data_IF_770988851257
#
_entry.id   IF_770988851257
#
_cell.length_a   1.000
_cell.length_b   1.000
_cell.length_c   1.000
_cell.angle_alpha   90.00
_cell.angle_beta   90.00
_cell.angle_gamma   90.00
#
_symmetry.space_group_name_H-M   'P 1'
#
loop_
_entity.id
_entity.type
_entity.pdbx_description
1 polymer ?
#
# COMPACT_ATOMS: atom_id res chain seq x y z
N UNK A 1 -5.11 -24.21 4.49
CA UNK A 1 -4.83 -22.59 4.37
C UNK A 1 -3.54 -22.12 3.87
N UNK A 2 -3.22 -22.00 2.53
CA UNK A 2 -1.37 -21.30 2.33
C UNK A 2 -1.58 -20.01 2.81
N UNK A 3 -0.86 -19.77 3.51
CA UNK A 3 -0.69 -18.19 3.67
C UNK A 3 -0.68 -17.73 2.63
N UNK A 4 -1.73 -16.20 2.25
CA UNK A 4 -1.35 -15.55 1.42
C UNK A 4 -0.22 -14.42 1.25
N UNK A 5 1.06 -14.47 0.77
CA UNK A 5 1.85 -13.66 0.40
C UNK A 5 1.60 -12.59 1.10
N UNK A 6 2.60 -12.09 2.19
CA UNK A 6 2.37 -10.73 1.73
C UNK A 6 2.37 -9.83 1.36
N UNK A 7 1.08 -8.84 1.18
CA UNK A 7 1.11 -7.60 0.23
C UNK A 7 2.73 -7.23 -0.17
N UNK A 8 3.16 -6.75 -1.38
CA UNK A 8 4.63 -6.65 -1.70
C UNK A 8 4.81 -5.54 -0.99
N UNK A 9 5.61 -5.74 -0.21
CA UNK A 9 6.70 -4.56 0.07
C UNK A 9 7.88 -4.63 -0.34
N UNK A 10 8.95 -4.01 -0.54
CA UNK A 10 9.97 -4.12 -0.94
C UNK A 10 10.88 -5.10 -1.34
N UNK A 11 10.09 -6.26 -1.18
CA UNK A 11 11.00 -7.81 -1.17
C UNK A 11 11.31 -8.26 -2.31
N UNK A 12 10.51 -7.79 -3.89
CA UNK A 12 10.85 -7.79 -5.27
C UNK A 12 11.82 -6.88 -5.73
N UNK A 13 12.26 -5.55 -5.32
CA UNK A 13 13.26 -4.77 -5.77
C UNK A 13 14.25 -5.30 -4.29
N UNK A 14 15.25 -5.51 -3.99
CA UNK A 14 15.93 -5.37 -2.88
C UNK A 14 17.45 -5.47 -3.56
N UNK A 15 18.64 -4.80 -3.06
CA UNK A 15 20.07 -5.28 -3.46
C UNK A 15 20.30 -6.65 -2.78
N UNK A 16 20.58 -7.63 -3.57
CA UNK A 16 21.35 -7.96 -2.34
C UNK A 16 22.89 -8.41 -3.32
N UNK A 17 23.88 -8.85 -2.51
CA UNK A 17 25.13 -9.19 -3.31
C UNK A 17 24.85 -9.99 -3.36
N UNK A 18 24.52 -10.80 -4.31
CA UNK A 18 24.61 -12.30 -5.15
C UNK A 18 25.19 -12.45 -6.56
N UNK A 19 25.96 -13.85 -6.95
CA UNK A 19 26.20 -14.15 -8.01
C UNK A 19 24.92 -13.82 -9.30
N UNK A 20 25.21 -12.84 -10.63
CA UNK A 20 24.35 -13.52 -11.38
C UNK A 20 24.73 -14.77 -12.22
N UNK A 21 25.35 -15.13 -11.91
CA UNK A 21 26.30 -16.53 -12.74
C UNK A 21 25.95 -17.84 -11.91
N UNK A 22 25.09 -17.94 -10.89
CA UNK A 22 23.88 -18.76 -10.26
C UNK A 22 22.97 -19.18 -10.99
N UNK A 23 22.65 -20.46 -10.78
CA UNK A 23 21.79 -21.19 -11.70
C UNK A 23 20.60 -21.74 -10.81
N UNK A 24 19.60 -21.26 -10.87
CA UNK A 24 19.42 -19.92 -11.15
C UNK A 24 19.94 -18.92 -10.60
N UNK A 25 19.86 -17.76 -10.21
CA UNK A 25 20.19 -17.05 -9.44
C UNK A 25 18.93 -16.28 -8.35
N UNK A 26 19.31 -15.92 -6.83
CA UNK A 26 18.29 -16.23 -5.66
C UNK A 26 17.36 -15.08 -6.06
N UNK A 27 17.62 -14.04 -5.93
CA UNK A 27 16.77 -12.74 -5.93
C UNK A 27 16.05 -12.57 -7.78
N UNK A 28 14.75 -11.53 -7.71
CA UNK A 28 14.38 -11.09 -8.98
C UNK A 28 15.20 -10.42 -9.52
N UNK A 29 15.68 -9.32 -8.73
CA UNK A 29 17.00 -8.23 -10.15
C UNK A 29 18.50 -8.90 -9.94
N UNK A 30 18.68 -10.24 -9.37
CA UNK A 30 19.72 -10.74 -10.02
C UNK A 30 19.61 -11.66 -11.22
N UNK A 31 18.11 -12.43 -11.31
CA UNK A 31 17.88 -12.92 -12.58
C UNK A 31 17.88 -11.95 -13.72
N UNK A 32 16.96 -10.49 -13.85
CA UNK A 32 17.11 -9.83 -14.88
C UNK A 32 18.48 -9.32 -15.34
N UNK A 33 19.52 -8.99 -14.19
CA UNK A 33 20.33 -9.00 -14.62
C UNK A 33 21.39 -10.00 -15.58
N UNK A 34 21.02 -11.37 -14.77
CA UNK A 34 21.57 -11.91 -15.59
C UNK A 34 20.94 -12.57 -17.10
N UNK A 35 19.73 -11.80 -17.40
CA UNK A 35 18.95 -12.55 -18.83
C UNK A 35 19.55 -11.08 -19.57
N UNK A 36 19.09 -9.71 -19.19
CA UNK A 36 19.96 -8.94 -19.73
C UNK A 36 21.96 -8.51 -20.43
N UNK A 37 22.26 -9.03 -19.18
CA UNK A 37 23.88 -9.80 -19.44
C UNK A 37 23.68 -10.68 -20.56
N UNK A 38 23.01 -11.45 -20.29
CA UNK A 38 23.04 -12.72 -21.56
C UNK A 38 22.69 -12.14 -23.25
N UNK A 39 21.62 -10.91 -22.73
CA UNK A 39 21.07 -10.54 -24.20
C UNK A 39 22.07 -9.41 -24.73
N UNK A 40 23.07 -8.62 -23.88
CA UNK A 40 24.14 -8.36 -24.33
C UNK A 40 24.92 -8.87 -25.02
N UNK A 41 25.14 -10.47 -24.56
CA UNK A 41 26.49 -10.89 -24.89
C UNK A 41 26.39 -11.58 -26.70
N UNK A 42 24.63 -11.69 -26.32
CA UNK A 42 24.01 -12.79 -27.91
C UNK A 42 23.72 -11.67 -28.75
N UNK A 43 23.38 -9.91 -28.42
CA UNK A 43 22.88 -9.33 -29.29
C UNK A 43 23.74 -7.82 -29.66
N UNK A 44 24.78 -7.49 -29.07
CA UNK A 44 25.50 -6.63 -28.70
C UNK A 44 24.57 -5.53 -28.57
N UNK A 45 25.26 -3.95 -29.65
CA UNK A 45 24.59 -2.91 -29.87
C UNK A 45 23.87 -2.83 -30.54
N UNK A 46 23.49 -3.42 -31.96
CA UNK A 46 22.40 -3.82 -32.32
C UNK A 46 21.06 -4.78 -31.93
N UNK A 47 21.14 -4.95 -30.90
CA UNK A 47 20.04 -5.11 -29.81
C UNK A 47 19.10 -3.72 -30.14
N UNK A 48 17.62 -4.71 -30.19
CA UNK A 48 16.58 -3.40 -30.09
C UNK A 48 15.91 -3.23 -29.05
N UNK A 49 15.62 -1.62 -28.44
CA UNK A 49 15.74 -1.06 -27.09
C UNK A 49 14.19 -2.32 -26.38
N UNK A 50 14.80 -2.57 -25.32
CA UNK A 50 13.57 -3.32 -23.98
C UNK A 50 13.28 -2.31 -23.07
N UNK A 51 12.21 -2.38 -23.14
CA UNK A 51 11.47 -1.93 -21.96
C UNK A 51 11.02 -3.29 -20.63
N UNK A 52 11.57 -2.27 -19.43
CA UNK A 52 11.26 -3.09 -18.36
C UNK A 52 10.85 -2.63 -17.26
N UNK A 53 9.44 -3.19 -16.93
CA UNK A 53 8.06 -2.21 -16.37
C UNK A 53 7.98 -2.94 -14.55
N UNK A 54 8.45 -2.59 -13.91
CA UNK A 54 8.11 -3.51 -12.09
C UNK A 54 6.95 -2.61 -12.36
N UNK A 55 6.09 -3.89 -11.60
CA UNK A 55 4.48 -3.32 -10.66
C UNK A 55 4.86 -3.55 -9.08
N UNK A 56 5.86 -3.43 -8.77
CA UNK A 56 5.72 -3.32 -7.49
C UNK A 56 5.42 -1.87 -6.68
N UNK A 57 4.31 -2.32 -5.53
CA UNK A 57 3.70 -0.60 -5.58
C UNK A 57 5.13 -0.18 -4.40
N UNK A 58 6.03 0.16 -4.83
CA UNK A 58 6.97 1.17 -3.91
C UNK A 58 7.43 2.27 -5.20
N UNK A 59 7.29 3.76 -4.66
CA UNK A 59 8.01 4.57 -5.88
C UNK A 59 9.03 4.64 -6.23
N UNK A 60 9.16 5.02 -7.18
CA UNK A 60 10.25 5.15 -8.40
C UNK A 60 10.75 3.68 -8.66
N UNK A 61 10.04 2.42 -8.66
CA UNK A 61 10.27 1.18 -9.01
C UNK A 61 10.72 1.03 -10.05
N UNK A 62 10.51 1.68 -11.20
CA UNK A 62 11.68 1.35 -11.74
C UNK A 62 13.16 1.72 -12.03
N UNK A 63 13.36 3.04 -11.43
CA UNK A 63 14.63 3.59 -10.91
C UNK A 63 15.34 2.55 -10.00
N UNK A 64 14.56 2.50 -8.98
CA UNK A 64 14.82 1.62 -7.95
C UNK A 64 15.49 0.20 -8.48
N UNK A 65 14.57 -0.45 -9.37
CA UNK A 65 14.98 -1.67 -9.85
C UNK A 65 16.32 -1.59 -11.08
N UNK A 66 16.19 -0.83 -11.81
CA UNK A 66 17.54 -0.33 -12.54
C UNK A 66 19.08 0.58 -11.53
N UNK A 67 18.86 1.08 -10.50
CA UNK A 67 19.95 1.09 -9.71
C UNK A 67 20.50 -0.41 -9.37
N UNK A 68 19.88 -1.88 -8.38
CA UNK A 68 19.72 -2.21 -8.17
C UNK A 68 20.91 -3.07 -9.40
N UNK A 69 20.08 -3.29 -10.29
CA UNK A 69 20.70 -4.03 -11.53
C UNK A 69 22.28 -3.29 -11.82
N UNK A 70 22.69 -2.14 -12.14
CA UNK A 70 23.77 -1.72 -11.81
C UNK A 70 24.89 -1.80 -10.77
N UNK A 71 24.05 -1.82 -9.44
CA UNK A 71 25.15 -2.10 -8.28
C UNK A 71 25.27 -3.55 -8.51
N UNK A 72 24.77 -4.74 -8.80
CA UNK A 72 24.75 -6.39 -9.39
C UNK A 72 25.85 -6.04 -10.53
N UNK A 73 25.58 -5.31 -11.39
CA UNK A 73 26.93 -5.56 -12.86
C UNK A 73 28.06 -4.99 -11.62
N UNK A 74 28.05 -4.28 -11.10
CA UNK A 74 29.56 -3.80 -10.70
C UNK A 74 29.85 -4.85 -9.90
N UNK A 75 28.89 -5.48 -9.08
CA UNK A 75 29.12 -6.39 -7.91
C UNK A 75 30.11 -7.75 -8.99
N UNK A 76 29.30 -8.17 -9.80
CA UNK A 76 29.83 -9.34 -10.62
C UNK A 76 30.90 -9.06 -11.88
N UNK A 77 31.53 -7.57 -11.34
CA UNK A 77 32.58 -7.06 -12.07
C UNK A 77 32.43 -7.25 -13.65
N UNK A 78 30.86 -7.10 -14.05
CA UNK A 78 30.58 -7.30 -15.39
C UNK A 78 31.64 -5.70 -16.08
N UNK A 79 31.46 -5.76 -17.70
CA UNK A 79 32.39 -5.06 -18.54
C UNK A 79 31.40 -3.61 -18.88
N UNK A 80 31.75 -2.51 -18.43
CA UNK A 80 32.09 -1.01 -18.67
C UNK A 80 30.92 -0.79 -19.76
N UNK A 81 31.14 -1.85 -21.00
CA UNK A 81 30.32 -1.67 -22.03
C UNK A 81 28.88 -2.12 -22.19
N UNK A 82 28.68 -2.93 -21.06
CA UNK A 82 27.41 -3.72 -20.94
C UNK A 82 27.07 -2.44 -19.92
N UNK A 83 27.43 -1.58 -19.07
CA UNK A 83 26.61 -0.56 -18.25
C UNK A 83 26.91 0.27 -19.43
N UNK A 84 27.10 0.69 -20.28
CA UNK A 84 26.85 1.75 -21.22
C UNK A 84 25.50 1.31 -22.23
N UNK A 85 25.79 -0.37 -22.65
CA UNK A 85 24.67 -0.57 -23.05
C UNK A 85 23.01 -0.95 -22.29
N UNK A 86 23.02 -1.01 -21.44
CA UNK A 86 21.73 -1.13 -20.33
C UNK A 86 21.48 0.70 -20.60
N UNK A 87 22.29 1.60 -20.24
CA UNK A 87 21.81 3.16 -20.65
C UNK A 87 20.77 3.22 -21.99
N UNK A 88 21.69 2.81 -22.89
CA UNK A 88 21.21 3.36 -24.43
C UNK A 88 20.03 1.82 -24.90
N UNK A 89 20.08 0.74 -24.21
CA UNK A 89 19.22 -0.13 -24.72
C UNK A 89 18.17 -0.68 -24.14
N UNK A 90 17.93 -0.62 -22.77
CA UNK A 90 16.97 -1.10 -22.07
C UNK A 90 16.64 0.10 -21.05
N UNK A 91 15.16 0.51 -21.67
CA UNK A 91 14.44 1.49 -20.90
C UNK A 91 13.82 1.01 -19.17
N UNK A 92 14.04 1.70 -18.08
CA UNK A 92 12.89 1.00 -16.28
C UNK A 92 12.54 2.44 -16.91
N UNK A 93 10.86 1.50 -16.60
CA UNK A 93 9.70 2.89 -16.51
C UNK A 93 9.64 2.67 -15.40
N UNK A 94 9.03 3.73 -14.72
CA UNK A 94 7.98 3.69 -13.37
C UNK A 94 6.43 2.86 -13.30
N UNK A 95 6.22 2.14 -12.82
CA UNK A 95 4.99 1.90 -13.07
C UNK A 95 3.88 1.95 -12.00
N UNK A 96 2.57 2.79 -12.04
CA UNK A 96 1.43 2.41 -11.39
C UNK A 96 0.47 1.24 -12.01
N UNK A 97 0.06 0.43 -11.21
CA UNK A 97 -1.26 0.22 -11.45
C UNK A 97 -2.03 -0.16 -10.36
N UNK A 98 -3.50 -0.15 -10.70
CA UNK A 98 -4.61 0.39 -9.75
C UNK A 98 -5.64 -0.46 -10.65
N UNK A 99 -6.31 -1.64 -10.26
CA UNK A 99 -7.22 -2.19 -9.60
C UNK A 99 -7.57 -3.46 -8.62
N UNK A 100 -8.80 -3.71 -8.26
CA UNK A 100 -9.31 -4.29 -6.93
C UNK A 100 -8.76 -5.58 -7.59
N UNK A 101 -8.12 -6.35 -7.28
CA UNK A 101 -8.00 -7.92 -7.77
C UNK A 101 -8.24 -8.76 -5.87
N UNK A 102 -9.80 -9.45 -6.19
CA UNK A 102 -9.38 -10.41 -4.67
C UNK A 102 -9.71 -12.08 -5.63
N UNK A 103 -9.63 -12.88 -4.44
CA UNK A 103 -10.65 -14.36 -4.70
C UNK A 103 -11.61 -14.04 -5.02
N UNK A 104 -12.53 -14.92 -5.81
CA UNK A 104 -13.90 -14.79 -5.96
C UNK A 104 -14.68 -15.72 -5.04
N UNK A 105 -15.69 -15.19 -4.46
CA UNK A 105 -16.73 -15.54 -3.56
C UNK A 105 -16.90 -17.16 -3.62
N UNK A 106 -17.38 -17.60 -2.76
CA UNK A 106 -18.10 -18.81 -2.74
C UNK A 106 -19.08 -19.39 -3.51
N UNK A 107 -20.48 -17.95 -3.94
CA UNK A 107 -21.30 -18.28 -4.69
C UNK A 107 -20.52 -17.85 -6.25
N UNK A 108 -19.48 -17.02 -6.21
CA UNK A 108 -19.01 -17.02 -8.00
C UNK A 108 -18.36 -18.23 -8.14
N UNK A 109 -17.62 -19.00 -7.34
CA UNK A 109 -17.33 -20.39 -7.15
C UNK A 109 -18.11 -21.41 -8.11
N UNK A 110 -18.59 -21.23 -7.06
CA UNK A 110 -20.27 -22.77 -7.33
C UNK A 110 -20.51 -22.19 -8.62
N UNK A 111 -20.93 -20.52 -9.28
CA UNK A 111 -21.50 -20.81 -10.33
C UNK A 111 -20.47 -20.86 -11.48
N UNK A 112 -19.02 -20.73 -11.55
CA UNK A 112 -18.19 -20.94 -12.52
C UNK A 112 -18.01 -22.99 -12.96
N UNK A 113 -18.58 -23.33 -14.07
CA UNK A 113 -18.03 -24.49 -14.32
C UNK A 113 -16.55 -24.95 -14.34
N UNK A 114 -15.62 -24.16 -14.51
CA UNK A 114 -14.51 -24.20 -15.37
C UNK A 114 -13.43 -23.47 -13.57
N UNK A 115 -14.37 -23.64 -12.48
CA UNK A 115 -13.54 -22.91 -11.54
C UNK A 115 -12.12 -23.76 -11.16
N UNK A 116 -10.82 -22.82 -11.03
CA UNK A 116 -9.77 -23.23 -10.55
C UNK A 116 -8.60 -22.53 -9.61
N UNK A 117 -7.96 -23.14 -8.75
CA UNK A 117 -7.18 -22.24 -8.21
C UNK A 117 -6.36 -20.75 -8.72
N UNK A 118 -6.40 -21.14 -9.71
CA UNK A 118 -5.59 -19.36 -10.61
C UNK A 118 -6.90 -18.46 -10.77
N UNK A 119 -8.11 -18.85 -10.46
CA UNK A 119 -9.13 -18.30 -11.31
C UNK A 119 -8.86 -16.77 -10.05
N UNK A 120 -9.55 -15.97 -10.52
CA UNK A 120 -9.40 -14.49 -9.91
C UNK A 120 -10.54 -13.95 -10.15
N UNK A 121 -11.08 -12.45 -9.34
CA UNK A 121 -12.40 -12.12 -9.99
C UNK A 121 -11.77 -10.67 -9.70
N UNK A 122 -12.15 -9.83 -10.84
CA UNK A 122 -11.12 -8.25 -10.63
C UNK A 122 -12.48 -7.20 -10.96
N UNK A 123 -12.81 -6.22 -10.09
CA UNK A 123 -13.38 -4.93 -10.86
C UNK A 123 -13.45 -4.72 -12.13
N UNK A 124 -14.27 -3.94 -12.83
CA UNK A 124 -14.32 -3.46 -14.40
C UNK A 124 -13.26 -2.22 -14.20
N UNK A 125 -13.12 -1.38 -13.30
CA UNK A 125 -12.04 -0.39 -13.20
C UNK A 125 -10.65 -0.99 -13.23
N UNK A 126 -9.97 -0.13 -13.77
CA UNK A 126 -8.48 -0.64 -14.33
C UNK A 126 -7.55 0.88 -14.68
N UNK A 127 -6.21 0.56 -14.07
CA UNK A 127 -5.40 1.74 -14.66
C UNK A 127 -3.99 0.95 -14.54
N UNK A 128 -3.33 1.01 -15.53
CA UNK A 128 -1.72 1.12 -15.55
C UNK A 128 -1.20 2.56 -16.44
N UNK A 129 -0.86 3.10 -15.43
CA UNK A 129 0.43 4.01 -15.53
C UNK A 129 1.94 3.66 -15.72
N UNK A 130 2.24 4.39 -17.07
CA UNK A 130 3.82 3.92 -17.36
C UNK A 130 5.04 5.06 -17.41
N UNK A 131 5.59 5.58 -16.82
CA UNK A 131 6.65 6.52 -16.61
C UNK A 131 7.25 6.09 -18.62
N UNK A 132 7.35 7.57 -19.33
CA UNK A 132 7.55 6.94 -20.57
C UNK A 132 7.63 8.08 -21.70
N UNK A 133 8.42 8.17 -22.53
CA UNK A 133 8.40 9.20 -23.84
C UNK A 133 8.25 8.74 -25.02
N UNK A 134 8.60 8.85 -25.95
CA UNK A 134 7.88 8.25 -27.18
C UNK A 134 8.35 7.01 -27.51
N UNK A 135 9.72 7.14 -27.45
CA UNK A 135 10.43 5.92 -27.51
C UNK A 135 9.53 4.35 -26.84
N UNK A 136 9.65 4.67 -25.44
CA UNK A 136 8.63 3.66 -24.35
C UNK A 136 7.19 2.67 -25.16
N UNK A 137 6.56 4.34 -25.90
CA UNK A 137 4.93 4.31 -26.35
C UNK A 137 5.70 3.56 -27.67
N UNK A 138 6.71 3.64 -28.63
CA UNK A 138 6.59 3.20 -29.79
C UNK A 138 7.30 1.49 -29.47
N UNK A 139 7.75 0.94 -28.42
CA UNK A 139 7.92 -0.65 -28.39
C UNK A 139 6.92 -1.03 -27.52
N UNK A 140 5.90 -0.13 -26.25
CA UNK A 140 4.54 -0.87 -26.07
C UNK A 140 3.39 -0.26 -26.68
N UNK A 141 3.38 -1.12 -27.99
CA UNK A 141 2.30 -0.18 -28.95
C UNK A 141 1.17 -0.81 -28.52
N UNK A 142 0.96 -2.05 -27.37
CA UNK A 142 -0.21 -2.77 -26.95
C UNK A 142 -1.21 -1.78 -26.03
N UNK A 143 -0.62 -0.49 -25.99
CA UNK A 143 -1.06 0.77 -24.96
C UNK A 143 -1.80 1.27 -25.88
N UNK A 144 -2.22 1.20 -27.00
CA UNK A 144 -2.51 2.02 -27.94
C UNK A 144 -4.66 1.31 -27.96
N UNK A 145 -4.38 -0.37 -27.58
CA UNK A 145 -5.78 -0.97 -27.47
C UNK A 145 -6.30 -0.63 -26.34
N UNK A 146 -5.59 -0.17 -25.68
CA UNK A 146 -6.93 0.19 -24.02
C UNK A 146 -6.21 1.52 -23.73
N UNK A 147 -6.90 2.08 -23.56
CA UNK A 147 -7.32 3.70 -22.81
C UNK A 147 -6.90 3.71 -21.24
N UNK A 148 -6.68 2.73 -20.82
CA UNK A 148 -6.60 2.99 -19.47
C UNK A 148 -5.57 1.95 -19.21
N UNK A 149 -4.33 1.98 -20.01
CA UNK A 149 -3.02 1.85 -20.36
C UNK A 149 -2.35 3.10 -20.79
N UNK A 150 -1.81 4.26 -19.38
CA UNK A 150 -1.16 5.94 -20.04
C UNK A 150 0.02 5.38 -20.00
N UNK A 151 0.64 5.92 -20.90
CA UNK A 151 2.15 6.21 -21.42
C UNK A 151 2.37 7.83 -21.29
N UNK A 152 2.84 8.19 -20.02
CA UNK A 152 3.35 9.37 -19.73
C UNK A 152 4.46 9.61 -18.95
N UNK A 153 5.04 10.86 -19.21
CA UNK A 153 6.68 11.10 -18.55
C UNK A 153 6.30 11.16 -16.87
N UNK A 154 5.65 11.80 -16.26
CA UNK A 154 5.00 12.02 -15.21
C UNK A 154 3.52 11.12 -14.70
N UNK A 155 4.07 10.14 -13.88
CA UNK A 155 3.04 9.67 -13.29
C UNK A 155 2.81 9.68 -11.61
N UNK A 156 3.24 10.67 -11.11
CA UNK A 156 3.21 11.13 -9.54
C UNK A 156 1.76 11.61 -9.25
N UNK A 157 1.61 12.30 -10.42
CA UNK A 157 -0.16 12.77 -9.89
C UNK A 157 -1.15 11.45 -9.68
N UNK A 158 -0.93 10.08 -10.82
CA UNK A 158 -1.49 8.81 -10.56
C UNK A 158 -1.67 8.55 -9.26
N UNK A 159 -0.24 8.51 -8.76
CA UNK A 159 0.28 7.91 -7.69
C UNK A 159 -0.29 8.52 -6.17
N UNK A 160 0.21 9.71 -6.37
CA UNK A 160 -0.42 10.62 -5.57
C UNK A 160 -2.77 10.42 -5.51
N UNK A 161 -3.13 10.12 -6.04
CA UNK A 161 -4.32 10.37 -5.96
C UNK A 161 -4.62 8.96 -5.86
N UNK A 162 -3.89 8.18 -5.97
CA UNK A 162 -4.28 6.87 -5.96
C UNK A 162 -4.13 6.08 -4.31
N UNK A 163 -2.49 6.53 -3.54
CA UNK A 163 -1.87 6.60 -2.58
C UNK A 163 -3.20 7.30 -1.66
N UNK A 164 -3.29 8.80 -1.79
CA UNK A 164 -4.05 9.14 -0.47
C UNK A 164 -5.51 8.60 -0.68
N UNK A 165 -6.23 9.20 -1.54
CA UNK A 165 -8.02 9.09 -1.60
C UNK A 165 -8.63 7.12 -1.56
N UNK A 166 -7.25 6.21 -2.43
CA UNK A 166 -7.84 4.96 -2.44
C UNK A 166 -7.43 4.13 -1.11
N UNK A 167 -6.39 4.49 -1.27
CA UNK A 167 -5.23 3.62 -0.30
C UNK A 167 -5.38 4.11 1.39
N UNK A 168 -5.43 5.48 1.40
CA UNK A 168 -5.44 6.15 2.67
C UNK A 168 -7.05 6.23 3.25
N UNK A 169 -7.97 6.27 2.64
CA UNK A 169 -9.22 6.19 3.35
C UNK A 169 -9.27 4.16 3.02
N UNK A 170 -8.97 3.38 2.72
CA UNK A 170 -8.98 2.03 3.26
C UNK A 170 -8.39 1.31 4.16
N UNK A 171 -7.11 2.35 4.33
CA UNK A 171 -6.20 2.09 5.85
C UNK A 171 -7.28 1.81 6.95
N UNK A 172 -7.36 3.44 7.01
CA UNK A 172 -8.27 4.07 7.96
C UNK A 172 -9.59 2.99 7.99
N UNK A 173 -10.43 2.88 7.23
CA UNK A 173 -11.53 2.62 7.14
C UNK A 173 -11.75 1.30 7.48
N UNK A 174 -10.12 0.35 7.19
CA UNK A 174 -10.09 -1.22 7.35
C UNK A 174 -10.55 -1.25 9.03
N UNK A 175 -9.54 -1.04 9.88
CA UNK A 175 -9.70 -1.20 11.13
C UNK A 175 -10.65 -0.45 11.63
N UNK A 176 -11.36 0.51 11.37
CA UNK A 176 -12.77 1.11 12.14
C UNK A 176 -13.54 0.62 11.77
N UNK A 177 -13.94 0.04 10.47
CA UNK A 177 -15.07 -0.99 10.35
C UNK A 177 -14.98 -1.93 10.82
N UNK A 178 -14.07 -2.70 11.11
CA UNK A 178 -13.56 -4.17 11.25
C UNK A 178 -14.10 -4.22 12.98
N UNK A 179 -13.43 -3.27 13.23
CA UNK A 179 -13.60 -3.34 14.85
C UNK A 179 -15.25 -3.12 15.31
N UNK A 180 -16.00 -2.36 14.41
CA UNK A 180 -17.38 -2.05 14.44
C UNK A 180 -18.36 -3.38 14.15
N UNK A 181 -17.77 -4.82 13.74
CA UNK A 181 -18.31 -5.74 13.39
C UNK A 181 -18.78 -5.63 11.76
N UNK A 182 -17.78 -5.16 10.74
CA UNK A 182 -18.25 -4.99 9.42
C UNK A 182 -17.09 -6.55 9.13
N UNK A 183 -16.67 -7.11 7.82
CA UNK A 183 -16.47 -7.67 7.53
C UNK A 183 -15.55 -7.14 5.79
N UNK A 184 -16.39 -6.50 5.45
CA UNK A 184 -15.80 -6.07 3.90
C UNK A 184 -15.98 -4.81 3.58
N UNK A 185 -15.25 -4.31 2.80
CA UNK A 185 -15.70 -2.75 2.41
C UNK A 185 -17.58 -2.26 2.11
N UNK A 186 -17.81 -3.53 1.30
CA UNK A 186 -18.92 -3.29 0.52
C UNK A 186 -19.83 -3.46 2.00
N UNK A 187 -19.82 -3.91 2.84
CA UNK A 187 -20.90 -3.67 4.00
C UNK A 187 -20.64 -2.34 5.08
N UNK A 188 -19.12 -2.33 4.64
CA UNK A 188 -19.11 -0.39 5.42
C UNK A 188 -19.96 0.54 4.76
N UNK A 189 -20.21 0.00 3.55
CA UNK A 189 -20.77 1.29 2.28
C UNK A 189 -22.06 0.85 2.26
N UNK A 190 -23.34 -0.13 3.03
CA UNK A 190 -24.39 -0.32 3.45
C UNK A 190 -25.18 -0.04 4.23
N UNK A 191 -23.58 0.47 5.60
CA UNK A 191 -24.01 1.01 6.62
C UNK A 191 -23.83 2.86 6.75
N UNK A 192 -25.09 3.25 6.85
CA UNK A 192 -25.14 4.73 7.04
C UNK A 192 -23.89 5.43 7.65
N UNK A 193 -23.86 5.43 8.79
CA UNK A 193 -23.09 5.49 9.32
C UNK A 193 -21.60 5.61 8.79
N UNK A 194 -21.10 4.30 8.64
CA UNK A 194 -19.69 3.79 8.32
C UNK A 194 -19.82 4.60 6.52
N UNK A 195 -20.52 4.83 5.60
CA UNK A 195 -20.63 5.18 4.45
C UNK A 195 -20.45 6.80 4.84
N UNK A 196 -20.92 7.30 5.42
CA UNK A 196 -21.14 8.59 5.77
C UNK A 196 -19.48 8.87 6.03
N UNK A 197 -18.68 7.97 7.06
CA UNK A 197 -17.74 8.48 7.41
C UNK A 197 -16.21 8.10 6.12
N UNK A 198 -16.58 7.09 5.63
CA UNK A 198 -15.69 6.73 4.39
C UNK A 198 -15.56 7.99 3.68
N UNK A 199 -16.95 8.55 3.04
CA UNK A 199 -17.08 9.73 1.91
C UNK A 199 -16.58 11.09 2.92
N UNK A 200 -16.64 11.19 4.01
CA UNK A 200 -16.25 12.48 4.54
C UNK A 200 -14.70 12.59 4.79
N UNK A 201 -14.36 10.84 5.49
CA UNK A 201 -12.86 11.14 5.10
C UNK A 201 -12.03 11.75 4.20
N UNK A 202 -12.67 10.69 3.03
CA UNK A 202 -12.15 10.97 1.57
C UNK A 202 -12.22 12.50 1.15
N UNK A 203 -13.15 12.74 1.09
CA UNK A 203 -13.90 14.25 0.54
C UNK A 203 -13.23 15.70 1.03
N UNK A 204 -13.62 15.28 2.69
CA UNK A 204 -13.23 16.73 3.35
C UNK A 204 -11.82 16.50 4.02
N UNK A 205 -11.06 15.41 4.26
CA UNK A 205 -10.09 15.22 5.07
C UNK A 205 -8.84 14.84 4.07
N UNK A 206 -9.18 14.15 3.09
CA UNK A 206 -8.16 13.40 2.41
C UNK A 206 -7.93 14.48 0.94
N UNK A 207 -8.78 14.73 0.19
CA UNK A 207 -8.71 15.20 -0.80
C UNK A 207 -8.13 16.99 -0.66
N UNK A 208 -8.61 17.53 0.05
CA UNK A 208 -8.44 18.81 0.14
C UNK A 208 -6.95 19.15 0.47
N UNK A 209 -6.50 18.05 0.71
CA UNK A 209 -4.71 17.95 1.77
C UNK A 209 -4.00 17.51 -0.02
N UNK A 210 -4.41 17.28 -1.16
CA UNK A 210 -3.78 16.65 -2.26
C UNK A 210 -2.66 17.51 -2.77
N UNK A 211 -1.78 17.51 -3.25
CA UNK A 211 -1.09 18.42 -3.55
C UNK A 211 -1.24 18.67 -4.75
N UNK A 212 -0.97 20.44 -5.45
CA UNK A 212 -1.66 20.88 -6.61
C UNK A 212 -1.36 20.05 -7.72
N UNK A 213 -0.33 18.95 -7.88
CA UNK A 213 -0.10 18.54 -9.03
C UNK A 213 -0.95 16.96 -9.20
N UNK A 214 -1.64 16.37 -7.86
CA UNK A 214 -2.68 15.89 -7.84
C UNK A 214 -3.96 16.12 -7.66
N UNK A 215 -4.30 17.45 -7.73
CA UNK A 215 -5.65 18.01 -7.85
C UNK A 215 -6.63 17.84 -8.88
N UNK A 216 -5.98 17.68 -9.90
CA UNK A 216 -6.51 17.92 -10.94
C UNK A 216 -7.41 16.42 -11.54
N UNK A 217 -8.73 16.13 -11.33
CA UNK A 217 -9.89 14.88 -11.79
C UNK A 217 -9.21 14.69 -10.52
N UNK A 218 -8.70 14.93 -8.86
CA UNK A 218 -8.84 14.23 -7.56
C UNK A 218 -10.49 13.92 -6.98
N UNK A 219 -11.20 15.07 -7.26
CA UNK A 219 -12.86 15.05 -6.77
C UNK A 219 -13.41 14.05 -7.33
N UNK A 220 -13.57 13.48 -9.24
CA UNK A 220 -14.05 12.62 -10.35
C UNK A 220 -13.23 11.28 -9.52
N UNK A 221 -12.13 10.85 -9.19
CA UNK A 221 -11.39 9.74 -9.26
C UNK A 221 -11.90 9.69 -7.71
N UNK A 222 -12.04 10.43 -6.86
CA UNK A 222 -12.67 9.95 -5.45
C UNK A 222 -14.02 9.28 -5.41
N UNK A 223 -14.93 10.32 -6.10
CA UNK A 223 -16.58 9.60 -6.35
C UNK A 223 -16.25 8.23 -6.80
N UNK A 224 -15.31 7.97 -8.04
CA UNK A 224 -15.39 6.47 -8.37
C UNK A 224 -14.91 5.71 -7.69
N UNK A 225 -13.73 6.17 -6.75
CA UNK A 225 -13.62 5.03 -5.48
C UNK A 225 -14.86 4.46 -4.75
N UNK A 226 -15.64 5.81 -4.63
CA UNK A 226 -16.34 5.36 -3.58
C UNK A 226 -17.84 4.54 -4.21
N UNK A 227 -18.20 4.83 -5.62
CA UNK A 227 -18.96 3.50 -6.49
C UNK A 227 -17.56 2.51 -6.53
N UNK A 228 -16.20 2.08 -6.46
CA UNK A 228 -15.65 0.89 -6.62
C UNK A 228 -16.09 0.54 -5.08
N UNK A 229 -16.08 1.10 -3.84
CA UNK A 229 -16.22 0.69 -2.52
C UNK A 229 -17.53 0.16 -2.41
N UNK A 230 -18.68 0.35 -3.31
CA UNK A 230 -20.07 0.46 -2.84
C UNK A 230 -20.12 -1.18 -4.24
N UNK A 231 -19.42 -1.74 -4.93
CA UNK A 231 -19.34 -2.69 -5.77
C UNK A 231 -19.44 -4.38 -4.92
N UNK A 232 -21.30 -4.80 -5.19
CA UNK A 232 -21.59 -5.83 -4.19
C UNK A 232 -20.63 -7.30 -4.55
N UNK A 233 -19.71 -7.31 -6.03
CA UNK A 233 -19.58 -8.45 -6.81
C UNK A 233 -17.95 -8.47 -6.09
N UNK A 234 -17.18 -7.49 -5.16
CA UNK A 234 -16.19 -7.06 -4.75
C UNK A 234 -15.63 -7.50 -3.23
N UNK A 235 -15.35 -8.57 -2.85
CA UNK A 235 -15.73 -9.53 -1.59
C UNK A 235 -14.02 -9.19 -1.17
N UNK A 236 -14.26 -7.39 -0.79
CA UNK A 236 -12.86 -6.93 -0.22
C UNK A 236 -12.80 -6.80 1.33
N UNK A 237 -12.02 -7.75 2.08
CA UNK A 237 -12.26 -7.90 3.47
C UNK A 237 -11.25 -7.42 4.02
N UNK A 238 -11.96 -6.53 5.10
CA UNK A 238 -11.24 -5.32 5.81
C UNK A 238 -9.84 -6.45 6.43
N UNK A 239 -9.87 -7.25 6.87
CA UNK A 239 -8.58 -7.59 7.26
C UNK A 239 -7.70 -8.22 6.27
N UNK A 240 -7.75 -8.27 5.45
CA UNK A 240 -6.95 -8.27 4.31
C UNK A 240 -6.45 -7.19 4.04
N UNK A 241 -7.20 -6.09 4.17
CA UNK A 241 -6.48 -4.50 4.24
C UNK A 241 -5.77 -3.93 5.27
N UNK A 242 -6.41 -5.02 6.53
CA UNK A 242 -5.60 -4.13 8.02
C UNK A 242 -3.81 -5.07 8.01
N UNK A 243 -3.48 -6.10 6.90
CA UNK A 243 -2.10 -6.34 7.05
C UNK A 243 -0.97 -5.15 6.46
N UNK A 244 0.32 -5.26 7.55
CA UNK A 244 0.85 -4.05 7.69
C UNK A 244 0.27 -2.92 7.82
N UNK A 245 -0.73 -2.94 8.44
CA UNK A 245 -1.44 -1.80 8.56
C UNK A 245 -0.54 -0.47 9.01
N UNK A 246 0.34 -1.05 10.02
CA UNK A 246 1.44 0.39 10.47
C UNK A 246 1.66 0.80 9.64
N UNK A 247 2.69 -0.16 9.09
CA UNK A 247 2.89 0.41 7.54
C UNK A 247 2.39 1.20 6.43
N UNK A 248 1.19 1.06 6.51
CA UNK A 248 0.16 1.28 5.33
C UNK A 248 0.13 3.03 5.93
N UNK A 249 -0.01 2.50 7.22
CA UNK A 249 -0.73 4.25 7.84
C UNK A 249 -0.10 4.86 7.74
N UNK A 250 1.71 4.93 8.24
CA UNK A 250 3.11 5.80 8.29
C UNK A 250 3.18 6.02 6.89
N UNK A 251 2.96 5.40 5.79
CA UNK A 251 3.11 5.80 4.67
C UNK A 251 1.82 6.54 3.62
N UNK A 252 0.62 6.25 4.26
CA UNK A 252 -0.67 6.92 3.44
C UNK A 252 -1.31 7.62 3.79
N UNK A 253 -1.87 7.79 5.70
CA UNK A 253 -2.21 8.46 6.24
C UNK A 253 -1.42 9.42 6.89
N UNK A 254 0.15 9.50 7.52
CA UNK A 254 0.72 9.86 8.47
C UNK A 254 0.64 11.55 7.67
N UNK A 255 1.18 11.35 6.53
CA UNK A 255 1.51 12.78 5.31
C UNK A 255 0.43 13.51 5.16
N UNK A 256 -0.57 12.89 4.99
CA UNK A 256 -1.84 13.42 5.32
C UNK A 256 -2.38 14.22 5.96
N UNK A 257 -2.19 13.70 7.21
CA UNK A 257 -2.56 14.14 8.65
C UNK A 257 -1.50 15.53 8.71
N UNK A 258 -0.11 15.68 8.56
CA UNK A 258 0.64 16.62 8.70
C UNK A 258 0.21 17.47 8.01
N UNK A 259 -0.11 17.12 6.45
CA UNK A 259 -0.41 18.62 5.68
C UNK A 259 -1.63 19.34 5.68
N UNK A 260 -2.87 18.43 6.49
CA UNK A 260 -3.95 18.79 6.79
C UNK A 260 -3.51 19.59 7.90
N UNK A 261 -3.49 19.46 8.90
CA UNK A 261 -2.80 20.56 10.21
C UNK A 261 -1.57 21.71 9.84
N UNK A 262 -0.78 21.46 8.61
CA UNK A 262 0.16 22.42 8.11
C UNK A 262 -0.77 23.52 7.49
N UNK A 263 -2.05 22.91 6.71
CA UNK A 263 -2.79 23.81 6.13
C UNK A 263 -4.14 24.47 6.73
N UNK A 264 -4.90 23.80 7.43
CA UNK A 264 -6.07 23.92 8.27
C UNK A 264 -6.01 24.47 9.06
N UNK A 265 -5.01 24.61 10.27
CA UNK A 265 -4.52 24.54 11.70
C UNK A 265 -5.07 23.69 12.90
N UNK A 266 -5.63 23.22 11.97
CA UNK A 266 -6.69 21.75 13.29
C UNK A 266 -6.50 20.49 12.53
N UNK A 267 -6.79 19.80 13.34
CA UNK A 267 -7.21 18.27 13.28
C UNK A 267 -8.10 17.65 12.50
N UNK A 268 -7.77 16.58 11.38
CA UNK A 268 -8.87 16.20 10.83
C UNK A 268 -9.34 14.99 11.92
N UNK A 269 -10.55 15.30 12.25
CA UNK A 269 -11.19 14.42 13.21
C UNK A 269 -11.68 12.93 12.97
N UNK A 270 -11.88 12.54 11.55
CA UNK A 270 -11.85 11.53 11.24
C UNK A 270 -10.21 10.70 10.86
N UNK A 271 -9.58 11.39 10.18
CA UNK A 271 -8.12 10.86 10.09
C UNK A 271 -8.38 10.36 11.62
N UNK A 272 -8.05 10.80 12.54
CA UNK A 272 -7.82 10.91 14.03
C UNK A 272 -8.48 9.56 14.80
N UNK A 273 -9.53 9.60 14.09
CA UNK A 273 -10.80 8.23 14.95
C UNK A 273 -10.10 7.51 14.21
N UNK A 274 -9.33 7.08 13.15
CA UNK A 274 -9.28 6.39 12.19
C UNK A 274 -8.04 5.61 12.42
N UNK A 275 -7.03 6.79 12.85
CA UNK A 275 -5.66 6.33 13.52
C UNK A 275 -5.76 5.85 14.99
N UNK A 276 -6.76 6.14 15.79
CA UNK A 276 -7.50 5.20 17.30
C UNK A 276 -7.39 4.05 16.75
N UNK A 277 -8.43 4.00 15.60
CA UNK A 277 -9.02 2.72 15.60
C UNK A 277 -8.19 1.73 14.82
N UNK A 278 -6.82 2.14 14.66
CA UNK A 278 -5.91 1.29 14.40
C UNK A 278 -5.02 0.88 15.58
N UNK A 279 -4.94 1.99 16.50
CA UNK A 279 -4.11 1.72 17.63
C UNK A 279 -4.92 0.69 18.30
N UNK A 280 -6.17 0.67 18.57
CA UNK A 280 -7.34 -0.57 19.30
C UNK A 280 -7.18 -1.81 18.34
N UNK A 281 -7.03 -1.54 17.30
CA UNK A 281 -6.84 -2.97 16.19
C UNK A 281 -5.58 -3.68 16.46
N UNK A 282 -4.68 -3.02 16.77
CA UNK A 282 -2.94 -3.94 16.96
C UNK A 282 -2.96 -3.98 18.56
N UNK A 283 -3.77 -3.80 19.79
CA UNK A 283 -3.92 -4.39 20.68
C UNK A 283 -4.21 -6.25 20.93
N UNK A 284 -3.30 -6.70 21.21
CA UNK A 284 -3.55 -7.91 20.84
C UNK A 284 -3.57 -8.63 22.33
N UNK A 285 -4.41 -9.15 22.69
CA UNK A 285 -4.66 -9.82 23.91
C UNK A 285 -4.49 -11.53 24.22
N UNK A 286 -3.77 -12.13 23.20
CA UNK A 286 -2.92 -13.52 22.87
C UNK A 286 -1.89 -13.40 22.25
N UNK A 287 -0.95 -14.13 22.58
CA UNK A 287 0.38 -14.49 21.82
C UNK A 287 0.48 -16.24 22.19
N UNK A 288 0.51 -16.35 20.41
CA UNK A 288 1.15 -17.38 20.53
C UNK A 288 2.28 -17.94 19.55
N UNK A 289 3.38 -18.46 20.23
CA UNK A 289 5.10 -18.13 19.30
C UNK A 289 5.33 -17.06 18.84
N UNK A 290 5.46 -16.93 17.60
CA UNK A 290 5.37 -15.67 16.76
C UNK A 290 4.31 -14.51 16.42
N UNK A 291 3.06 -15.24 16.20
CA UNK A 291 1.70 -14.75 16.53
C UNK A 291 0.87 -14.01 17.46
N UNK A 292 0.45 -13.11 17.43
CA UNK A 292 -0.08 -12.24 17.96
C UNK A 292 -1.81 -11.95 17.73
N UNK A 293 -2.66 -12.13 18.54
CA UNK A 293 -4.30 -11.78 18.36
C UNK A 293 -4.67 -11.19 19.27
N UNK A 294 -5.46 -10.26 18.70
CA UNK A 294 -6.62 -9.36 19.16
C UNK A 294 -7.62 -9.87 18.94
N UNK A 295 -8.89 -9.39 19.61
CA UNK A 295 -9.98 -10.01 20.10
C UNK A 295 -11.17 -8.74 19.65
N UNK A 296 -12.32 -9.03 19.09
CA UNK A 296 -13.28 -8.60 18.27
C UNK A 296 -14.81 -9.29 18.62
N UNK A 297 -15.69 -9.19 19.50
CA UNK A 297 -16.54 -9.47 20.51
C UNK A 297 -16.47 -10.84 21.01
N UNK A 298 -14.94 -11.24 21.29
CA UNK A 298 -14.77 -12.35 21.81
C UNK A 298 -14.27 -13.36 20.75
N UNK A 299 -14.11 -12.93 19.76
CA UNK A 299 -13.30 -13.78 18.74
C UNK A 299 -11.93 -13.21 18.30
N UNK A 300 -10.83 -14.00 18.43
CA UNK A 300 -9.81 -13.99 18.10
C UNK A 300 -9.16 -13.76 16.40
N UNK A 301 -8.52 -12.59 16.10
CA UNK A 301 -8.17 -12.54 14.73
C UNK A 301 -6.62 -12.30 14.67
N UNK A 302 -6.35 -12.45 13.61
CA UNK A 302 -4.52 -12.51 13.72
C UNK A 302 -4.15 -11.27 13.45
N UNK A 303 -3.15 -10.78 13.93
CA UNK A 303 -2.98 -9.50 13.74
C UNK A 303 -1.67 -9.65 12.66
N UNK A 304 -1.49 -9.06 11.73
CA UNK A 304 -0.42 -9.42 10.32
C UNK A 304 0.18 -8.31 10.38
N UNK A 305 1.05 -8.23 11.19
CA UNK A 305 1.89 -6.61 10.98
C UNK A 305 3.21 -6.75 11.71
N UNK A 306 4.34 -6.16 11.20
CA UNK A 306 6.05 -6.43 11.70
C UNK A 306 6.02 -5.64 13.06
N UNK A 307 4.87 -4.74 13.27
CA UNK A 307 4.92 -4.06 14.62
C UNK A 307 4.58 -4.69 15.97
N UNK A 308 3.50 -5.74 15.91
CA UNK A 308 2.69 -6.52 16.16
C UNK A 308 3.36 -6.94 17.83
N UNK A 309 4.59 -7.49 17.26
CA UNK A 309 5.27 -7.39 18.87
C UNK A 309 5.22 -6.02 19.89
N UNK A 310 5.43 -4.51 19.14
CA UNK A 310 5.57 -3.39 19.84
C UNK A 310 4.56 -3.14 20.45
N UNK A 311 3.35 -3.19 19.79
CA UNK A 311 2.55 -2.91 20.07
C UNK A 311 1.64 -3.70 21.31
N UNK A 312 1.79 -5.16 21.15
CA UNK A 312 1.66 -5.88 22.82
C UNK A 312 2.20 -5.69 23.76
N UNK A 313 3.62 -5.13 23.45
CA UNK A 313 4.67 -4.95 24.80
C UNK A 313 3.86 -3.17 25.13
N UNK A 314 3.82 -2.93 24.10
CA UNK A 314 3.20 -0.92 24.50
C UNK A 314 2.13 -1.29 25.52
N UNK A 315 0.94 -2.45 25.10
CA UNK A 315 -0.69 -2.22 25.84
C UNK A 315 -0.66 -3.01 27.06
N UNK A 316 0.29 -3.63 27.51
CA UNK A 316 0.15 -4.28 28.60
C UNK A 316 0.50 -2.81 29.65
N UNK A 317 1.19 -1.85 29.97
CA UNK A 317 0.94 -1.02 30.46
C UNK A 317 -0.47 -0.53 30.89
N UNK A 318 -1.26 -0.33 30.12
CA UNK A 318 -2.50 0.39 30.04
C UNK A 318 -3.36 -0.33 30.96
N UNK A 319 -3.44 0.33 32.02
CA UNK A 319 -4.71 -0.34 33.20
C UNK A 319 -6.49 0.01 32.51
N UNK A 320 -6.76 -1.09 32.49
CA UNK A 320 -8.24 -0.69 32.60
C UNK A 320 -9.10 0.50 33.07
N UNK A 321 -9.65 1.61 32.66
CA UNK A 321 -10.57 2.91 32.89
C UNK A 321 -9.24 3.78 33.36
N UNK A 322 -8.29 3.55 33.35
CA UNK A 322 -6.86 4.74 34.03
C UNK A 322 -6.68 5.63 32.68
N UNK A 323 -7.42 6.62 32.05
CA UNK A 323 -7.34 7.38 31.48
C UNK A 323 -5.76 8.17 31.51
N UNK A 324 -4.83 8.25 32.58
CA UNK A 324 -3.30 8.70 32.55
C UNK A 324 -2.55 7.40 31.94
N UNK A 325 -2.74 6.57 32.14
CA UNK A 325 -1.93 5.44 31.50
C UNK A 325 -2.10 4.80 29.89
N UNK A 326 -3.60 5.33 29.71
CA UNK A 326 -4.23 5.35 27.93
C UNK A 326 -3.33 6.14 27.47
N UNK A 327 -3.25 7.63 28.04
CA UNK A 327 -2.58 8.84 27.64
C UNK A 327 -1.08 8.78 27.25
N UNK A 328 -0.47 7.68 28.40
CA UNK A 328 0.77 7.74 28.53
C UNK A 328 1.41 7.01 27.10
N UNK A 329 0.40 5.42 26.89
CA UNK A 329 0.71 4.88 26.32
C UNK A 329 0.43 5.77 24.71
N UNK A 330 -0.76 6.19 24.45
CA UNK A 330 -0.47 7.10 23.30
C UNK A 330 0.60 7.97 22.74
N UNK A 331 0.71 8.91 24.00
CA UNK A 331 1.99 9.67 24.09
C UNK A 331 3.14 8.93 23.55
N UNK A 332 3.94 7.75 24.41
CA UNK A 332 4.74 6.78 23.91
C UNK A 332 4.89 6.86 22.36
N UNK A 333 3.63 5.99 21.61
CA UNK A 333 3.19 5.85 20.32
C UNK A 333 3.27 6.63 19.54
N UNK A 334 2.92 8.03 19.67
CA UNK A 334 2.80 9.07 19.20
C UNK A 334 4.32 9.75 18.51
N UNK A 335 5.28 9.62 19.65
CA UNK A 335 6.50 10.19 19.95
C UNK A 335 7.74 8.95 18.95
N UNK A 336 7.08 8.04 18.96
CA UNK A 336 8.28 6.97 17.80
C UNK A 336 8.03 7.30 16.66
N UNK A 337 9.17 7.88 16.20
CA UNK A 337 9.41 8.04 15.18
C UNK A 337 10.05 6.97 14.19
N UNK A 338 10.39 6.03 14.23
CA UNK A 338 10.36 4.96 13.71
C UNK A 338 9.03 4.30 13.36
N UNK A 339 7.99 4.41 14.15
CA UNK A 339 6.60 4.02 13.25
C UNK A 339 6.20 4.73 12.55
N UNK A 340 6.88 5.82 12.49
CA UNK A 340 6.02 7.08 12.08
C UNK A 340 6.58 8.08 11.01
N UNK A 341 7.93 7.84 10.51
CA UNK A 341 8.84 8.97 10.18
C UNK A 341 8.57 9.89 10.79
N UNK A 342 7.99 10.66 11.91
CA UNK A 342 7.64 12.22 12.74
C UNK A 342 7.26 12.02 13.94
N UNK A 343 7.76 13.07 14.94
CA UNK A 343 7.31 13.14 16.33
C UNK A 343 5.47 13.41 15.74
N UNK A 344 4.64 12.55 16.09
CA UNK A 344 3.48 13.38 16.12
C UNK A 344 3.04 14.14 17.64
N UNK A 345 3.76 13.96 18.70
CA UNK A 345 3.21 14.64 19.93
C UNK A 345 3.19 16.52 19.58
N UNK A 346 4.26 16.28 18.38
CA UNK A 346 4.32 18.08 17.68
C UNK A 346 3.32 18.45 17.46
N UNK A 347 1.91 17.95 16.72
CA UNK A 347 0.41 18.03 16.68
C UNK A 347 -0.20 18.75 17.91
N UNK A 348 -0.99 20.18 17.47
CA UNK A 348 -1.41 20.38 18.97
C UNK A 348 -2.56 19.81 19.02
N UNK A 349 -2.74 18.82 20.45
CA UNK A 349 -3.94 18.56 20.97
C UNK A 349 -4.50 17.24 20.37
N UNK A 350 -2.71 16.40 19.21
CA UNK A 350 -3.45 15.23 18.44
C UNK A 350 -3.69 13.68 19.71
N UNK A 351 -2.52 14.08 20.85
CA UNK A 351 -2.71 12.89 21.56
C UNK A 351 -3.94 12.88 22.50
N UNK A 352 -4.12 14.14 23.27
CA UNK A 352 -5.55 14.08 23.38
C UNK A 352 -6.79 13.91 22.98
N UNK A 353 -6.63 14.05 21.83
CA UNK A 353 -7.59 13.54 21.23
C UNK A 353 -7.94 12.05 20.38
N UNK A 354 -6.44 11.49 20.26
CA UNK A 354 -6.33 9.94 19.83
C UNK A 354 -6.82 9.55 21.57
N UNK A 355 -6.48 9.70 22.20
CA UNK A 355 -6.95 9.62 23.74
C UNK A 355 -8.31 9.19 24.34
N UNK A 356 -9.00 10.41 23.73
CA UNK A 356 -10.53 10.64 24.17
C UNK A 356 -11.17 9.58 23.10
N UNK A 357 -10.58 9.70 21.91
CA UNK A 357 -11.18 8.27 20.54
C UNK A 357 -11.27 6.64 21.26
N UNK A 358 -10.14 6.90 21.84
CA UNK A 358 -9.68 5.37 22.21
C UNK A 358 -10.37 4.81 24.00
N UNK A 359 -11.19 6.46 24.38
CA UNK A 359 -11.87 6.11 25.67
C UNK A 359 -13.47 5.85 25.14
N UNK A 360 -13.81 6.61 23.58
CA UNK A 360 -14.96 6.28 22.92
C UNK A 360 -14.97 5.09 22.79
N UNK A 361 -13.69 4.23 22.18
CA UNK A 361 -14.20 2.92 21.93
C UNK A 361 -14.58 1.47 23.43
N UNK A 362 -13.96 2.16 24.53
CA UNK A 362 -13.93 1.85 25.75
C UNK A 362 -13.30 1.29 26.09
N UNK A 363 -11.50 1.62 25.84
CA UNK A 363 -10.33 1.10 26.50
C UNK A 363 -10.18 2.02 28.16
#
# INVERSE_FOLDING_TARGET
MTPIPPAPTEVGIRFEPESIFQNPPTSFPAKLTAVLYERYKKLGTNSPELVVIPTELIPDNGKKLREIVLKLSVHNKLETDFVGWLDGKTLFCDSLVDRIVTHPSDAVKESLKDYNSLTIQAEPYKLWAIAGDERVKKVLSFAAADSDIIITQEIDHYRERKLRLLNGTHTVTACFGFLRGWNTVYECMQDKAMSSFVENVMLKEIEPTLPVTAKENAHQFALDVLDRFRNPYTAHRLLSITMQSTAKMKMRNIPTLLRYVEQFKTLPGLLVQGFAAHLLFMKAVKKEGANYFGSRSGEFYLIQDDQAGYFYEAWKDVQPGQEVSLRNFVMNVCQNTALWDSDLTALPMFVETVTDQLTKFGV
#
